data_IF_503933430671
#
_entry.id   IF_503933430671
#
_cell.length_a   1.000
_cell.length_b   1.000
_cell.length_c   1.000
_cell.angle_alpha   90.00
_cell.angle_beta   90.00
_cell.angle_gamma   90.00
#
_symmetry.space_group_name_H-M   'P 1'
#
loop_
_entity.id
_entity.type
_entity.pdbx_description
1 polymer ?
#
# COMPACT_ATOMS: atom_id res chain seq x y z
N UNK A 1 20.33 2.58 -14.56
CA UNK A 1 20.01 2.22 -13.14
C UNK A 1 20.76 3.21 -12.31
N UNK A 2 19.97 4.15 -11.70
CA UNK A 2 20.39 5.33 -10.80
C UNK A 2 20.51 4.87 -9.53
N UNK A 3 21.30 4.68 -9.12
CA UNK A 3 21.54 4.51 -7.48
C UNK A 3 21.13 5.75 -6.80
N UNK A 4 19.83 5.71 -6.69
CA UNK A 4 19.51 6.31 -5.54
C UNK A 4 19.63 6.79 -4.31
N UNK A 5 20.18 8.10 -4.13
CA UNK A 5 20.90 8.02 -3.10
C UNK A 5 20.04 7.80 -1.58
N UNK A 6 19.88 6.31 -1.08
CA UNK A 6 19.44 6.07 -0.15
C UNK A 6 19.52 6.33 1.32
N UNK A 7 18.51 6.59 2.46
CA UNK A 7 18.99 7.06 3.33
C UNK A 7 19.80 6.31 4.55
N UNK A 8 20.30 6.93 5.29
CA UNK A 8 21.55 6.21 6.01
C UNK A 8 20.49 4.89 6.67
N UNK A 9 19.59 5.27 7.60
CA UNK A 9 18.63 4.12 8.29
C UNK A 9 18.51 2.70 7.11
N UNK A 10 17.58 3.21 5.90
CA UNK A 10 17.60 2.07 4.77
C UNK A 10 19.19 1.28 4.50
N UNK A 11 20.13 1.92 4.63
CA UNK A 11 21.25 1.42 4.16
C UNK A 11 21.29 0.54 5.08
N UNK A 12 21.26 1.20 6.21
CA UNK A 12 21.84 0.07 7.80
C UNK A 12 20.80 -0.96 8.03
N UNK A 13 19.61 -0.74 7.55
CA UNK A 13 18.39 -2.19 7.95
C UNK A 13 18.69 -2.99 6.26
N UNK A 14 19.28 -2.37 5.56
CA UNK A 14 19.49 -3.71 4.32
C UNK A 14 20.99 -3.95 4.62
N UNK A 15 22.12 -3.83 5.06
CA UNK A 15 23.26 -3.79 5.27
C UNK A 15 23.37 -4.27 6.68
N UNK A 16 22.99 -4.90 7.26
CA UNK A 16 23.66 -4.81 8.60
C UNK A 16 24.56 -5.54 8.86
N UNK A 17 25.62 -5.19 10.22
CA UNK A 17 26.75 -6.18 10.55
C UNK A 17 26.85 -7.34 10.89
N UNK A 18 28.24 -8.02 9.83
CA UNK A 18 27.49 -9.00 10.10
C UNK A 18 27.88 -9.82 11.65
N UNK A 19 26.85 -10.78 12.06
CA UNK A 19 26.74 -11.25 13.28
C UNK A 19 26.91 -13.28 13.05
N UNK A 20 27.95 -13.70 13.79
CA UNK A 20 27.89 -15.21 13.82
C UNK A 20 27.16 -15.55 14.98
N UNK A 21 25.94 -15.54 15.00
CA UNK A 21 24.92 -16.31 15.71
C UNK A 21 24.37 -17.55 15.34
N UNK A 22 23.56 -18.11 16.13
CA UNK A 22 23.67 -19.69 15.66
C UNK A 22 22.24 -20.57 16.32
N UNK A 23 21.23 -21.18 15.91
CA UNK A 23 20.46 -21.90 16.52
C UNK A 23 19.42 -20.32 16.88
N UNK A 24 18.77 -20.76 17.78
CA UNK A 24 17.74 -19.72 18.78
C UNK A 24 17.89 -18.42 18.53
N UNK A 25 19.05 -17.81 18.74
CA UNK A 25 20.10 -16.48 18.81
C UNK A 25 19.86 -16.04 17.39
N UNK A 26 20.16 -16.37 16.18
CA UNK A 26 19.96 -16.46 15.35
C UNK A 26 18.66 -16.21 14.60
N UNK A 27 17.76 -16.71 15.16
CA UNK A 27 16.31 -16.61 14.51
C UNK A 27 15.31 -15.12 15.40
N UNK A 28 16.07 -15.12 16.46
CA UNK A 28 15.18 -13.85 17.45
C UNK A 28 15.87 -12.64 16.59
N UNK A 29 17.27 -12.88 16.24
CA UNK A 29 18.09 -11.71 15.51
C UNK A 29 17.22 -11.67 13.99
N UNK A 30 16.92 -12.43 12.82
CA UNK A 30 16.00 -12.62 12.04
C UNK A 30 14.77 -12.00 12.47
N UNK A 31 14.10 -12.40 13.15
CA UNK A 31 12.46 -12.24 13.55
C UNK A 31 12.30 -10.59 14.12
N UNK A 32 13.42 -10.06 14.76
CA UNK A 32 13.59 -8.91 15.12
C UNK A 32 13.99 -7.83 13.74
N UNK A 33 14.91 -8.41 13.48
CA UNK A 33 15.09 -7.36 12.12
C UNK A 33 14.41 -7.52 10.86
N UNK A 34 13.38 -8.62 10.44
CA UNK A 34 12.04 -8.56 9.99
C UNK A 34 10.98 -7.80 10.08
N UNK A 35 11.37 -7.60 11.84
CA UNK A 35 10.26 -6.71 12.80
C UNK A 35 10.12 -4.99 12.09
N UNK A 36 11.78 -4.58 12.14
CA UNK A 36 11.49 -3.55 12.15
C UNK A 36 11.87 -3.03 10.70
N UNK A 37 12.19 -3.86 10.10
CA UNK A 37 11.87 -4.13 8.22
C UNK A 37 10.52 -3.40 7.93
N UNK A 38 9.34 -4.39 8.60
CA UNK A 38 7.86 -4.93 8.31
C UNK A 38 7.28 -3.05 8.92
N UNK A 39 8.05 -2.63 10.32
CA UNK A 39 7.63 -1.45 10.76
C UNK A 39 8.37 -0.22 10.38
N UNK A 40 9.13 -0.62 9.22
CA UNK A 40 9.69 0.97 8.55
C UNK A 40 8.55 1.09 7.11
N UNK A 41 8.24 -0.29 6.48
CA UNK A 41 7.67 -0.37 5.21
C UNK A 41 6.07 -0.14 5.28
N UNK A 42 5.65 -0.54 6.47
CA UNK A 42 4.37 0.34 6.94
C UNK A 42 4.18 1.83 7.04
N UNK A 43 5.44 2.34 7.21
CA UNK A 43 5.26 3.68 8.48
C UNK A 43 4.57 4.67 7.38
N UNK A 44 3.90 4.86 6.07
CA UNK A 44 3.02 5.75 5.84
C UNK A 44 1.98 5.00 5.98
N UNK A 45 1.51 3.96 5.84
CA UNK A 45 0.04 3.31 6.48
C UNK A 45 0.01 3.01 7.78
N UNK A 46 1.05 3.11 8.63
CA UNK A 46 0.43 3.26 10.52
C UNK A 46 0.59 4.85 10.22
N UNK A 47 1.02 5.46 10.09
CA UNK A 47 0.68 6.93 10.54
C UNK A 47 -0.05 7.75 9.86
N UNK A 48 -0.37 7.63 8.67
CA UNK A 48 -1.88 7.75 8.01
C UNK A 48 -3.23 6.93 8.73
N UNK A 49 -3.30 5.81 9.27
CA UNK A 49 -4.09 4.85 10.01
C UNK A 49 -4.48 5.85 11.11
N UNK A 50 -3.59 5.96 11.91
CA UNK A 50 -3.12 6.67 13.30
C UNK A 50 -4.10 7.89 13.31
N UNK A 51 -3.72 8.44 12.08
CA UNK A 51 -4.28 10.20 11.93
C UNK A 51 -5.94 9.70 11.38
N UNK A 52 -6.31 8.88 10.83
CA UNK A 52 -7.92 8.59 10.61
C UNK A 52 -8.31 8.41 12.42
N UNK A 53 -7.96 7.59 13.29
CA UNK A 53 -8.32 7.53 14.63
C UNK A 53 -8.02 8.17 15.45
N UNK A 54 -7.29 9.52 15.35
CA UNK A 54 -6.66 10.90 16.08
C UNK A 54 -7.46 12.18 15.76
N UNK A 55 -7.58 12.55 14.60
CA UNK A 55 -8.72 13.42 13.78
C UNK A 55 -10.14 13.11 14.27
N UNK A 56 -10.40 14.30 14.87
CA UNK A 56 -11.94 14.66 15.43
C UNK A 56 -12.66 14.49 14.55
N UNK A 57 -14.01 14.24 14.32
CA UNK A 57 -15.12 14.25 13.20
C UNK A 57 -15.87 15.97 12.98
N UNK A 58 -15.53 16.50 13.77
CA UNK A 58 -15.81 18.08 13.18
C UNK A 58 -14.76 18.50 12.73
N UNK A 59 -13.63 18.01 12.61
CA UNK A 59 -12.02 18.85 12.34
C UNK A 59 -11.43 19.17 13.17
N UNK A 60 -10.58 20.17 13.12
CA UNK A 60 -9.35 20.56 13.59
C UNK A 60 -9.69 22.13 13.40
N UNK A 61 -8.99 23.49 14.21
CA UNK A 61 -8.73 24.94 13.85
C UNK A 61 -9.29 25.20 12.37
N UNK A 62 -10.86 25.07 12.32
CA UNK A 62 -11.94 25.38 11.19
C UNK A 62 -11.43 24.20 10.35
N UNK A 63 -10.64 23.30 10.10
CA UNK A 63 -10.58 22.98 8.39
C UNK A 63 -11.34 21.61 8.58
N UNK A 64 -12.37 21.01 7.75
CA UNK A 64 -12.93 19.51 7.57
C UNK A 64 -12.13 18.42 8.10
N UNK A 65 -13.17 17.78 8.16
CA UNK A 65 -11.96 16.17 8.34
C UNK A 65 -11.62 15.95 7.55
N UNK A 66 -11.94 15.77 6.39
CA UNK A 66 -11.71 15.15 4.83
C UNK A 66 -10.79 16.01 4.72
N UNK A 67 -10.27 16.66 4.53
CA UNK A 67 -9.47 18.09 4.09
C UNK A 67 -8.22 18.13 4.91
N UNK A 68 -8.25 17.75 6.56
CA UNK A 68 -7.40 17.54 7.33
C UNK A 68 -6.66 16.52 6.94
N UNK A 69 -7.39 15.37 6.93
CA UNK A 69 -6.73 14.01 6.48
C UNK A 69 -5.57 14.20 4.97
N UNK A 70 -6.24 14.71 4.50
CA UNK A 70 -5.63 15.00 2.90
C UNK A 70 -4.42 15.75 3.33
N UNK A 71 -4.45 16.45 4.08
CA UNK A 71 -3.07 17.51 4.53
C UNK A 71 -2.04 16.21 5.04
N UNK A 72 -2.63 15.62 6.23
CA UNK A 72 -1.84 14.71 6.81
C UNK A 72 -1.17 14.00 5.84
N UNK A 73 -2.36 13.11 4.84
CA UNK A 73 -1.28 12.33 4.11
C UNK A 73 -0.27 12.75 2.81
N UNK A 74 -0.34 13.95 2.70
CA UNK A 74 0.28 15.12 1.90
C UNK A 74 1.58 15.42 2.48
N UNK A 75 1.66 15.54 3.81
CA UNK A 75 2.78 15.89 4.39
C UNK A 75 3.38 15.16 4.75
N UNK A 76 3.05 13.53 5.38
CA UNK A 76 3.76 12.44 5.30
C UNK A 76 4.76 12.28 4.20
N UNK A 77 3.59 11.98 3.29
CA UNK A 77 4.07 11.73 1.68
C UNK A 77 5.26 12.73 1.20
N UNK A 78 5.25 13.76 1.58
CA UNK A 78 6.10 14.89 1.31
C UNK A 78 7.52 14.31 1.94
N UNK A 79 7.14 14.07 3.60
CA UNK A 79 8.01 13.94 4.21
C UNK A 79 9.38 12.77 3.80
N UNK A 80 8.19 11.86 3.69
CA UNK A 80 9.03 10.36 3.13
C UNK A 80 9.94 10.75 2.04
N UNK A 81 9.48 11.46 1.04
CA UNK A 81 9.99 11.55 -0.31
C UNK A 81 11.63 12.66 0.51
N UNK A 82 11.17 13.76 0.77
CA UNK A 82 11.98 14.90 1.55
C UNK A 82 13.58 13.98 2.58
N UNK A 83 13.10 12.99 2.81
CA UNK A 83 13.92 12.49 3.67
C UNK A 83 14.63 10.89 2.95
N UNK A 84 14.62 10.97 1.59
CA UNK A 84 14.55 9.53 0.80
C UNK A 84 14.21 8.40 1.45
N UNK A 85 13.69 8.31 2.49
CA UNK A 85 12.79 6.84 2.76
C UNK A 85 11.84 6.37 1.44
N UNK A 86 11.57 7.53 0.80
CA UNK A 86 10.91 6.91 -0.30
C UNK A 86 11.81 7.38 -1.88
N UNK A 87 11.68 6.91 -2.57
CA UNK A 87 11.75 7.16 -4.07
C UNK A 87 11.26 8.01 -5.23
N UNK A 88 11.40 8.38 -6.16
CA UNK A 88 10.84 8.91 -7.13
C UNK A 88 9.74 8.40 -8.22
N UNK A 89 10.58 6.91 -8.18
CA UNK A 89 9.78 5.68 -8.51
C UNK A 89 8.62 4.99 -8.00
N UNK A 90 9.09 5.12 -6.66
CA UNK A 90 8.06 4.71 -5.50
C UNK A 90 6.70 5.82 -5.30
N UNK A 91 7.36 6.94 -5.33
CA UNK A 91 5.95 8.03 -5.55
C UNK A 91 5.49 8.22 -6.91
N UNK A 92 5.76 7.93 -8.02
CA UNK A 92 4.95 7.61 -9.30
C UNK A 92 3.53 6.44 -8.95
N UNK A 93 4.54 5.14 -7.99
CA UNK A 93 3.81 3.92 -8.08
C UNK A 93 2.81 4.52 -6.78
N UNK A 94 2.68 5.03 -6.13
CA UNK A 94 1.96 5.46 -5.15
C UNK A 94 1.12 6.48 -5.81
N UNK A 95 1.32 7.48 -6.36
CA UNK A 95 0.33 8.42 -7.22
C UNK A 95 -0.70 7.69 -8.20
N UNK A 96 -0.34 6.09 -9.11
CA UNK A 96 -1.23 5.41 -9.74
C UNK A 96 -2.16 4.90 -8.46
N UNK A 97 -1.75 3.96 -7.66
CA UNK A 97 -2.39 3.78 -6.25
C UNK A 97 -3.17 4.57 -5.83
N UNK A 98 -3.27 5.80 -5.59
CA UNK A 98 -4.06 6.77 -5.13
C UNK A 98 -5.22 7.16 -6.17
N UNK A 99 -4.52 7.30 -7.75
CA UNK A 99 -6.04 7.42 -8.61
C UNK A 99 -6.46 6.40 -9.09
N UNK A 100 -5.96 5.24 -8.97
CA UNK A 100 -7.04 4.01 -8.77
C UNK A 100 -8.03 3.62 -7.71
N UNK A 101 -7.51 4.08 -6.73
CA UNK A 101 -7.88 3.96 -5.40
C UNK A 101 -9.48 4.91 -5.18
N UNK A 102 -9.27 6.13 -5.90
CA UNK A 102 -9.89 7.07 -5.79
C UNK A 102 -11.52 6.83 -7.18
N UNK A 103 -10.46 6.54 -8.18
CA UNK A 103 -11.30 5.63 -8.90
C UNK A 103 -11.95 4.49 -8.40
N UNK A 104 -11.70 3.43 -7.80
CA UNK A 104 -13.02 2.26 -7.54
C UNK A 104 -13.74 2.99 -6.21
N UNK A 105 -13.62 4.10 -5.42
CA UNK A 105 -14.46 5.01 -4.29
C UNK A 105 -15.06 5.54 -5.36
N UNK A 106 -15.35 6.24 -6.31
CA UNK A 106 -16.03 7.27 -6.90
C UNK A 106 -17.30 6.01 -7.67
N UNK A 107 -16.61 5.11 -8.34
CA UNK A 107 -17.62 3.72 -8.72
C UNK A 107 -18.63 2.99 -7.29
N UNK A 108 -17.65 3.04 -6.31
CA UNK A 108 -18.68 2.53 -5.13
C UNK A 108 -19.70 3.39 -4.77
N UNK A 109 -19.14 4.37 -4.60
CA UNK A 109 -20.13 5.96 -3.93
C UNK A 109 -21.02 6.44 -5.23
N UNK A 110 -21.03 6.02 -6.22
CA UNK A 110 -22.17 6.70 -7.10
C UNK A 110 -23.44 6.55 -7.17
N UNK A 111 -24.15 7.18 -7.60
CA UNK A 111 -25.38 6.93 -6.94
C UNK A 111 -25.84 5.84 -7.71
N UNK A 112 -25.74 4.90 -8.77
CA UNK A 112 -25.82 4.39 -9.04
C UNK A 112 -25.89 2.84 -8.36
N UNK A 113 -24.86 3.01 -7.85
CA UNK A 113 -24.25 1.98 -6.70
C UNK A 113 -24.18 1.99 -4.96
N UNK A 114 -24.06 3.08 -4.58
CA UNK A 114 -24.72 3.05 -3.80
C UNK A 114 -24.06 2.24 -2.25
N UNK A 115 -22.96 1.90 -2.39
CA UNK A 115 -22.28 0.64 -1.74
C UNK A 115 -21.93 1.64 -0.29
N UNK A 116 -21.81 2.95 0.03
CA UNK A 116 -21.42 3.54 0.99
C UNK A 116 -20.98 5.09 0.30
N UNK A 117 -21.30 5.89 1.32
CA UNK A 117 -21.06 7.38 1.41
C UNK A 117 -19.76 8.09 2.24
N UNK A 118 -19.18 9.60 1.68
CA UNK A 118 -18.69 10.22 2.63
C UNK A 118 -19.81 11.19 3.48
N UNK A 119 -20.12 11.30 4.32
CA UNK A 119 -21.27 12.09 4.64
C UNK A 119 -20.39 13.31 5.33
N UNK A 120 -19.53 13.27 5.87
CA UNK A 120 -18.95 14.46 6.24
C UNK A 120 -18.45 15.86 5.04
N UNK A 121 -18.70 17.13 5.42
CA UNK A 121 -18.43 18.07 4.75
C UNK A 121 -16.99 17.93 4.42
N UNK A 122 -16.57 18.51 2.90
CA UNK A 122 -15.07 19.00 2.93
C UNK A 122 -15.00 19.69 1.33
N UNK A 123 -13.95 20.45 1.08
CA UNK A 123 -13.13 21.35 -0.07
C UNK A 123 -12.91 19.86 -0.91
N UNK A 124 -12.16 19.08 -0.40
CA UNK A 124 -11.50 18.25 -1.28
C UNK A 124 -12.34 16.97 -1.54
N UNK A 125 -13.12 17.45 -2.44
CA UNK A 125 -14.52 16.45 -2.78
C UNK A 125 -14.31 16.63 -4.38
N UNK A 126 -14.47 15.21 -4.66
CA UNK A 126 -14.58 14.97 -6.09
C UNK A 126 -16.01 13.78 -6.38
N UNK A 127 -17.15 14.43 -6.93
CA UNK A 127 -18.13 13.89 -6.92
C UNK A 127 -18.70 12.88 -5.84
N UNK A 128 -18.68 13.62 -4.63
CA UNK A 128 -18.68 13.10 -3.21
C UNK A 128 -17.27 12.40 -2.75
N UNK A 129 -16.52 11.96 -3.20
CA UNK A 129 -15.42 11.27 -2.97
C UNK A 129 -14.23 12.29 -2.50
N UNK A 130 -13.59 11.89 -1.18
CA UNK A 130 -12.60 12.90 -0.88
C UNK A 130 -11.40 12.07 -0.95
N UNK A 131 -10.93 13.66 -1.55
CA UNK A 131 -9.12 12.92 -1.78
C UNK A 131 -8.72 11.68 -1.24
N UNK A 132 -8.51 12.40 0.18
CA UNK A 132 -7.60 11.22 0.88
C UNK A 132 -8.30 10.06 0.82
N UNK A 133 -9.04 9.54 0.69
CA UNK A 133 -9.81 8.53 0.50
C UNK A 133 -8.78 7.37 -0.35
N UNK A 134 -8.14 7.96 -1.87
CA UNK A 134 -7.44 7.61 -2.51
C UNK A 134 -5.95 6.94 -1.86
N UNK A 135 -5.41 7.78 -0.65
CA UNK A 135 -4.45 7.59 -0.12
C UNK A 135 -4.40 6.07 0.69
N UNK A 136 -5.37 5.84 1.16
CA UNK A 136 -5.88 4.66 1.89
C UNK A 136 -5.57 3.38 1.14
N UNK A 137 -5.45 3.45 -0.48
CA UNK A 137 -4.89 2.45 -1.70
C UNK A 137 -3.54 3.01 -1.56
N UNK A 138 -3.23 3.47 -1.75
CA UNK A 138 -1.49 4.22 -2.12
C UNK A 138 -0.72 4.07 -0.35
N UNK A 139 -1.43 3.54 0.59
CA UNK A 139 -0.52 2.86 2.11
C UNK A 139 -0.21 1.72 1.38
N UNK A 140 -1.38 0.64 0.78
CA UNK A 140 -0.96 -0.77 0.40
C UNK A 140 0.40 -0.67 -0.69
N UNK A 141 0.22 0.18 -1.81
CA UNK A 141 1.03 0.16 -2.82
C UNK A 141 2.32 0.60 -1.84
N UNK A 142 2.53 1.97 -1.30
CA UNK A 142 3.82 2.65 -0.54
C UNK A 142 4.35 0.91 0.31
N UNK A 143 3.55 0.23 1.29
CA UNK A 143 4.02 -0.55 1.73
C UNK A 143 5.12 -1.97 1.08
N UNK A 144 3.65 -2.58 -0.21
CA UNK A 144 4.47 -3.40 -0.92
C UNK A 144 5.73 -3.27 -1.62
N UNK A 145 5.84 -1.98 -2.13
CA UNK A 145 7.19 -1.80 -2.41
C UNK A 145 8.19 -1.29 -1.57
N UNK A 146 7.93 -0.73 -0.67
CA UNK A 146 9.25 -0.81 0.73
C UNK A 146 9.23 -2.19 1.00
N UNK A 147 8.36 -2.99 1.30
CA UNK A 147 8.82 -4.67 1.28
C UNK A 147 9.62 -5.48 0.47
N UNK A 148 9.46 -4.84 -0.65
CA UNK A 148 10.28 -5.56 -1.64
C UNK A 148 11.52 -4.93 -1.52
N UNK A 149 11.79 -3.84 -1.25
CA UNK A 149 13.37 -2.83 -1.38
C UNK A 149 13.67 -2.80 -0.15
N UNK A 150 13.55 -3.39 0.82
CA UNK A 150 14.18 -2.94 2.38
C UNK A 150 14.27 -4.94 2.47
N UNK A 151 13.49 -5.99 1.88
CA UNK A 151 13.40 -7.41 2.41
C UNK A 151 13.90 -8.13 1.32
N UNK A 152 14.60 -7.24 0.21
CA UNK A 152 14.95 -7.84 -1.11
C UNK A 152 13.92 -8.87 -1.78
N UNK A 153 13.03 -8.82 -1.61
CA UNK A 153 11.76 -9.38 -2.21
C UNK A 153 12.10 -10.46 -3.53
N UNK A 154 12.07 -11.58 -3.87
CA UNK A 154 12.04 -12.78 -4.67
C UNK A 154 10.87 -13.25 -5.10
N UNK A 155 10.23 -13.70 -6.25
CA UNK A 155 9.01 -14.38 -6.41
C UNK A 155 9.58 -15.59 -7.45
N UNK A 156 9.75 -16.60 -6.67
CA UNK A 156 10.02 -17.73 -7.64
C UNK A 156 8.79 -18.14 -8.02
N UNK A 157 8.73 -19.12 -9.48
CA UNK A 157 7.54 -19.79 -10.15
C UNK A 157 6.38 -18.71 -10.23
N UNK A 158 6.67 -17.54 -10.73
CA UNK A 158 5.70 -16.44 -11.00
C UNK A 158 4.83 -16.86 -12.19
N UNK A 159 3.72 -16.86 -12.27
CA UNK A 159 2.65 -17.21 -13.63
C UNK A 159 3.57 -16.40 -14.68
N UNK A 160 3.21 -16.60 -15.62
CA UNK A 160 3.56 -15.71 -17.29
C UNK A 160 2.96 -14.47 -16.41
N UNK A 161 3.56 -13.71 -17.19
CA UNK A 161 2.85 -11.70 -16.73
C UNK A 161 1.43 -11.73 -17.42
N UNK A 162 1.33 -12.08 -18.85
CA UNK A 162 -0.39 -12.70 -19.34
C UNK A 162 -0.95 -13.10 -18.36
N UNK A 163 -1.04 -14.25 -17.70
CA UNK A 163 -2.03 -14.49 -17.15
C UNK A 163 -1.94 -14.31 -15.55
N UNK A 164 -1.56 -13.35 -15.25
CA UNK A 164 -1.23 -11.99 -14.05
C UNK A 164 -2.07 -11.05 -14.63
N UNK A 165 -1.87 -10.27 -15.70
CA UNK A 165 -2.85 -9.48 -16.91
C UNK A 165 -4.03 -10.15 -16.64
N UNK A 166 -4.43 -11.22 -17.18
CA UNK A 166 -5.82 -11.43 -17.31
C UNK A 166 -6.52 -11.83 -15.62
N UNK A 167 -6.02 -12.15 -15.04
CA UNK A 167 -7.04 -12.30 -13.94
C UNK A 167 -6.78 -11.22 -13.11
N UNK A 168 -5.73 -10.50 -12.99
CA UNK A 168 -6.15 -8.79 -12.53
C UNK A 168 -7.39 -7.69 -13.52
N UNK A 169 -7.75 -7.66 -14.58
CA UNK A 169 -8.38 -7.88 -15.26
C UNK A 169 -9.99 -8.69 -15.26
N UNK A 170 -9.99 -9.69 -15.15
CA UNK A 170 -10.94 -10.38 -14.71
C UNK A 170 -11.49 -9.86 -13.04
N UNK A 171 -10.57 -9.58 -12.43
CA UNK A 171 -11.10 -9.32 -10.83
C UNK A 171 -11.81 -7.64 -11.04
N UNK A 172 -10.77 -6.90 -11.65
CA UNK A 172 -11.35 -5.55 -12.41
C UNK A 172 -12.65 -5.66 -12.71
N UNK A 173 -13.10 -6.24 -14.23
CA UNK A 173 -13.86 -6.43 -14.48
C UNK A 173 -15.02 -7.02 -13.51
N UNK A 174 -14.79 -7.92 -12.72
CA UNK A 174 -15.95 -8.56 -12.15
C UNK A 174 -16.67 -7.52 -10.90
N UNK A 175 -15.07 -6.87 -10.18
CA UNK A 175 -15.75 -5.48 -9.42
C UNK A 175 -16.38 -4.22 -9.69
N UNK A 176 -16.41 -4.06 -10.66
CA UNK A 176 -17.19 -3.16 -11.70
C UNK A 176 -18.46 -3.65 -12.09
N UNK A 177 -18.66 -4.75 -12.51
CA UNK A 177 -20.05 -5.06 -13.09
C UNK A 177 -20.68 -6.22 -12.38
N UNK A 178 -20.50 -6.64 -10.91
CA UNK A 178 -20.84 -7.70 -10.43
C UNK A 178 -22.35 -7.53 -9.88
N UNK A 179 -22.62 -5.94 -9.20
CA UNK A 179 -23.83 -5.09 -9.45
C UNK A 179 -25.05 -5.71 -10.59
N UNK A 180 -24.85 -5.82 -11.57
CA UNK A 180 -25.37 -6.14 -13.05
C UNK A 180 -25.46 -7.65 -13.34
N UNK A 181 -24.08 -7.92 -13.34
CA UNK A 181 -24.03 -9.77 -13.66
C UNK A 181 -23.37 -11.00 -12.96
N UNK A 182 -23.31 -10.42 -11.53
CA UNK A 182 -23.35 -11.86 -10.31
C UNK A 182 -21.82 -11.27 -9.99
N UNK A 183 -21.79 -11.92 -8.12
CA UNK A 183 -20.21 -11.79 -7.76
C UNK A 183 -19.91 -13.35 -8.20
N UNK A 184 -18.73 -12.82 -8.82
CA UNK A 184 -17.80 -14.18 -9.08
C UNK A 184 -16.54 -13.95 -8.54
N UNK A 185 -16.34 -13.86 -7.40
CA UNK A 185 -15.19 -13.02 -6.90
C UNK A 185 -14.44 -14.62 -6.12
N UNK A 186 -15.24 -15.16 -5.88
CA UNK A 186 -14.48 -16.62 -4.93
C UNK A 186 -13.41 -17.46 -6.44
N UNK A 187 -14.59 -17.72 -7.51
CA UNK A 187 -14.48 -18.53 -8.58
C UNK A 187 -13.08 -17.79 -9.42
N UNK A 188 -13.09 -16.64 -9.31
CA UNK A 188 -11.43 -15.78 -10.28
C UNK A 188 -10.62 -15.82 -8.99
N UNK A 189 -11.31 -16.13 -7.47
CA UNK A 189 -10.15 -16.34 -6.01
C UNK A 189 -9.10 -18.00 -6.58
N UNK A 190 -10.16 -18.37 -6.34
CA UNK A 190 -10.06 -20.05 -7.27
C UNK A 190 -8.80 -20.54 -8.35
N UNK A 191 -9.03 -19.37 -9.53
CA UNK A 191 -8.48 -19.26 -9.83
C UNK A 191 -6.71 -18.60 -9.78
N UNK A 192 -6.81 -17.77 -9.08
CA UNK A 192 -6.24 -16.80 -8.50
C UNK A 192 -5.22 -18.28 -7.64
N UNK A 193 -5.61 -18.55 -7.18
CA UNK A 193 -5.18 -19.65 -5.94
C UNK A 193 -4.48 -20.85 -6.66
N UNK A 194 -5.17 -21.30 -7.78
CA UNK A 194 -4.29 -22.14 -8.50
C UNK A 194 -3.54 -21.61 -9.34
N UNK A 195 -3.21 -20.66 -9.99
CA UNK A 195 -2.45 -20.00 -10.62
C UNK A 195 -0.67 -19.94 -9.98
N UNK A 196 -1.10 -18.62 -8.83
CA UNK A 196 -0.09 -18.67 -7.80
C UNK A 196 0.27 -19.85 -6.53
N UNK A 197 -0.46 -21.23 -6.90
CA UNK A 197 0.26 -22.47 -5.97
C UNK A 197 1.63 -22.60 -5.83
N UNK A 198 2.11 -22.67 -7.01
CA UNK A 198 3.71 -23.51 -7.09
C UNK A 198 4.32 -21.43 -6.61
N UNK A 199 4.21 -20.55 -6.51
CA UNK A 199 4.51 -19.29 -6.37
C UNK A 199 5.16 -19.24 -5.20
N UNK A 200 6.43 -19.16 -4.45
CA UNK A 200 7.27 -19.00 -3.56
C UNK A 200 7.99 -17.38 -3.47
N UNK A 201 7.48 -16.76 -2.09
CA UNK A 201 7.89 -15.14 -2.01
C UNK A 201 9.72 -15.65 -0.87
N UNK A 202 10.54 -15.33 -1.40
CA UNK A 202 11.67 -15.58 -0.62
C UNK A 202 12.06 -14.04 -0.62
N UNK A 203 12.70 -14.06 0.81
CA UNK A 203 13.28 -12.09 1.67
C UNK A 203 14.53 -12.93 2.23
N UNK A 204 15.00 -11.44 2.67
CA UNK A 204 15.99 -11.45 3.16
C UNK A 204 15.73 -10.94 4.10
N UNK A 205 15.55 -11.34 5.72
CA UNK A 205 15.19 -10.24 6.84
C UNK A 205 16.73 -9.45 7.32
N UNK A 206 17.78 -10.08 7.61
CA UNK A 206 19.03 -10.14 8.23
C UNK A 206 20.52 -9.82 7.24
N UNK A 207 20.92 -10.87 6.73
CA UNK A 207 22.00 -11.08 6.21
C UNK A 207 21.40 -12.02 4.62
#
# INVERSE_FOLDING_TARGET
MEQSVENRLDQFLMHPPTMTYRGSKRCAVEFLWFGIKEARACLFAGLFFLSIFCVPRTGLFGIARYDLLLMIALTIQFIMVATRLESWDELKAITLFHLLGIGLELFKTSAAIGSWHYPEAAWSKVAGVPLFSGFMYAAVGSYIIQCWRLMDLKIRHHPPIIHAVLLSLALYANFFTHHFIGDYRWYIAAVALGLYARSEVIFTPYD
#
